data_IF_233341523602
#
_entry.id   IF_233341523602
#
_cell.length_a   1.000
_cell.length_b   1.000
_cell.length_c   1.000
_cell.angle_alpha   90.00
_cell.angle_beta   90.00
_cell.angle_gamma   90.00
#
_symmetry.space_group_name_H-M   'P 1'
#
loop_
_entity.id
_entity.type
_entity.pdbx_description
1 polymer ?
#
# COMPACT_ATOMS: atom_id res chain seq x y z
N UNK A 1 -4.53 -0.41 -17.29
CA UNK A 1 -3.73 -1.08 -16.28
C UNK A 1 -5.52 -1.72 -15.77
N UNK A 2 -5.14 -3.12 -15.07
CA UNK A 2 -5.77 -3.68 -13.94
C UNK A 2 -5.20 -3.87 -13.06
N UNK A 3 -5.93 -3.80 -11.80
CA UNK A 3 -5.37 -3.62 -10.27
C UNK A 3 -5.72 -4.80 -9.45
N UNK A 4 -5.33 -6.03 -9.44
CA UNK A 4 -5.23 -7.37 -8.82
C UNK A 4 -5.77 -7.03 -7.64
N UNK A 5 -6.83 -7.89 -7.76
CA UNK A 5 -7.41 -8.02 -6.07
C UNK A 5 -7.05 -7.65 -4.43
N UNK A 6 -5.89 -8.34 -4.67
CA UNK A 6 -4.39 -8.27 -3.32
C UNK A 6 -4.18 -6.41 -3.24
N UNK A 7 -3.96 -5.60 -4.49
CA UNK A 7 -3.83 -4.24 -4.68
C UNK A 7 -5.16 -3.15 -3.91
N UNK A 8 -6.69 -3.90 -4.50
CA UNK A 8 -7.82 -3.46 -3.82
C UNK A 8 -8.06 -3.65 -2.29
N UNK A 9 -7.16 -4.16 -2.02
CA UNK A 9 -7.66 -4.87 -0.28
C UNK A 9 -6.20 -4.71 0.39
N UNK A 10 -5.24 -3.60 -0.11
CA UNK A 10 -3.81 -3.80 0.17
C UNK A 10 -4.12 -3.03 1.95
N UNK A 11 -3.08 -2.98 2.73
CA UNK A 11 -3.23 -2.84 4.24
C UNK A 11 -2.60 -1.74 4.31
N UNK A 12 -3.20 -0.24 4.02
CA UNK A 12 -2.47 0.92 4.00
C UNK A 12 -3.27 2.00 4.56
N UNK A 13 -4.21 1.19 5.62
CA UNK A 13 -5.21 2.14 5.98
C UNK A 13 -4.55 3.17 7.12
N UNK A 14 -3.34 3.17 7.72
CA UNK A 14 -2.98 3.57 8.79
C UNK A 14 -2.06 5.03 7.91
N UNK A 15 -1.84 4.54 6.86
CA UNK A 15 -0.97 5.71 6.09
C UNK A 15 -2.12 6.76 5.52
N UNK A 16 -3.13 6.67 5.54
CA UNK A 16 -3.78 7.53 4.76
C UNK A 16 -3.83 8.53 6.44
N UNK A 17 -4.01 8.17 7.22
CA UNK A 17 -4.01 9.42 8.74
C UNK A 17 -2.97 9.96 9.33
N UNK A 18 -1.92 9.41 8.55
CA UNK A 18 -0.68 9.83 8.87
C UNK A 18 -0.55 11.38 9.26
N UNK A 19 -0.16 12.08 10.14
CA UNK A 19 0.00 13.52 10.03
C UNK A 19 1.07 14.07 9.03
N UNK A 20 0.67 15.45 8.84
CA UNK A 20 1.51 15.88 7.69
C UNK A 20 2.56 16.73 8.37
N UNK A 21 2.85 16.82 9.82
CA UNK A 21 3.91 17.22 10.24
C UNK A 21 5.19 16.22 11.16
N UNK A 22 5.13 14.73 10.30
CA UNK A 22 5.37 13.80 10.41
C UNK A 22 7.36 13.83 10.51
N UNK A 23 8.14 13.42 10.91
CA UNK A 23 9.10 13.03 11.39
C UNK A 23 9.68 11.78 10.04
N UNK A 24 11.14 11.53 9.38
CA UNK A 24 11.55 10.17 8.76
C UNK A 24 11.08 9.33 9.28
N UNK A 25 11.71 9.15 10.57
CA UNK A 25 10.98 7.85 11.79
C UNK A 25 10.11 7.40 11.61
N UNK A 26 8.76 8.41 12.06
CA UNK A 26 7.41 7.95 12.07
C UNK A 26 7.31 7.86 10.82
N UNK A 27 7.22 8.30 9.78
CA UNK A 27 7.24 7.89 8.37
C UNK A 27 8.14 6.54 8.07
N UNK A 28 8.60 6.03 8.33
CA UNK A 28 9.49 4.74 8.25
C UNK A 28 8.35 3.51 9.12
N UNK A 29 8.03 4.36 10.24
CA UNK A 29 7.19 2.94 10.96
C UNK A 29 5.86 2.52 10.91
N UNK A 30 5.32 3.92 10.15
CA UNK A 30 4.23 3.52 9.31
C UNK A 30 3.88 3.05 8.24
N UNK A 31 4.93 3.07 7.51
CA UNK A 31 5.45 2.39 6.22
C UNK A 31 5.56 0.80 7.01
N UNK A 32 6.36 0.49 7.57
CA UNK A 32 6.84 -0.46 8.26
C UNK A 32 5.21 -1.58 8.74
N UNK A 33 4.66 -0.67 9.50
CA UNK A 33 3.52 -1.33 9.67
C UNK A 33 2.22 -1.89 8.82
N UNK A 34 2.28 -0.75 7.94
CA UNK A 34 1.45 -1.61 6.91
C UNK A 34 2.15 -2.53 6.14
N UNK A 35 3.19 -2.60 5.96
CA UNK A 35 4.06 -3.88 5.15
C UNK A 35 3.73 -5.04 6.19
N UNK A 36 4.04 -5.37 7.49
CA UNK A 36 3.69 -6.09 8.81
C UNK A 36 2.62 -6.61 8.35
N UNK A 37 1.49 -5.67 8.22
CA UNK A 37 0.02 -6.13 8.06
C UNK A 37 -0.36 -6.96 6.81
N UNK A 38 -0.05 -6.33 5.88
CA UNK A 38 0.04 -6.88 4.19
C UNK A 38 0.95 -8.04 4.03
N UNK A 39 2.07 -8.31 4.91
CA UNK A 39 2.83 -9.58 4.59
C UNK A 39 1.82 -10.44 5.49
N UNK A 40 1.38 -10.35 7.13
CA UNK A 40 0.33 -11.49 7.90
C UNK A 40 -0.70 -11.66 7.12
N UNK A 41 -1.36 -10.88 6.55
CA UNK A 41 -2.51 -11.15 6.24
C UNK A 41 -2.44 -12.37 4.54
N UNK A 42 -1.07 -11.79 4.03
CA UNK A 42 -1.05 -12.89 2.46
C UNK A 42 -0.66 -14.25 3.32
N UNK A 43 0.66 -14.02 3.94
CA UNK A 43 0.89 -15.58 4.93
C UNK A 43 -0.39 -15.92 6.09
N UNK A 44 -1.43 -15.78 6.14
CA UNK A 44 -2.48 -16.10 6.65
C UNK A 44 -3.36 -17.35 5.66
N UNK A 45 -3.84 -16.37 4.62
CA UNK A 45 -5.11 -16.82 3.55
C UNK A 45 -3.98 -17.69 2.44
N UNK A 46 -2.76 -17.21 1.98
CA UNK A 46 -2.08 -17.69 0.99
C UNK A 46 -2.43 -19.34 0.63
N UNK A 47 -2.49 -20.37 1.64
CA UNK A 47 -2.46 -22.09 1.93
C UNK A 47 -3.74 -22.16 1.32
N UNK A 48 -5.33 -20.92 1.47
CA UNK A 48 -6.75 -20.90 1.01
C UNK A 48 -6.43 -21.19 -0.30
N UNK A 49 -5.12 -19.88 -1.16
CA UNK A 49 -5.09 -20.07 -2.71
C UNK A 49 -4.43 -21.18 -3.17
N UNK A 50 -3.08 -21.46 -2.48
CA UNK A 50 -2.65 -22.65 -2.93
C UNK A 50 -3.62 -24.35 -3.23
N UNK A 51 -4.87 -24.60 -2.25
CA UNK A 51 -5.09 -25.44 -2.15
C UNK A 51 -6.50 -25.07 -3.31
N UNK A 52 -6.78 -24.09 -3.83
CA UNK A 52 -7.92 -23.58 -4.77
C UNK A 52 -7.90 -23.45 -6.11
N UNK A 53 -5.94 -23.77 -6.27
CA UNK A 53 -5.03 -22.50 -7.72
C UNK A 53 -4.00 -23.73 -7.12
N UNK A 54 -4.41 -25.09 -7.36
CA UNK A 54 -3.19 -25.94 -7.26
C UNK A 54 -1.97 -25.84 -8.48
N UNK A 55 -2.26 -25.11 -9.35
CA UNK A 55 -1.08 -24.93 -10.77
C UNK A 55 -0.63 -23.52 -10.85
N UNK A 56 -1.08 -22.89 -9.60
CA UNK A 56 -0.95 -21.19 -10.03
C UNK A 56 0.19 -20.79 -10.32
N UNK A 57 1.30 -21.39 -10.15
CA UNK A 57 2.64 -21.49 -10.34
C UNK A 57 3.42 -20.04 -9.38
N UNK A 58 2.35 -19.14 -8.41
CA UNK A 58 3.31 -18.34 -7.66
C UNK A 58 2.95 -18.76 -6.30
N UNK A 59 4.54 -18.32 -6.11
CA UNK A 59 4.85 -18.36 -4.62
C UNK A 59 4.47 -17.48 -3.87
N UNK A 60 4.46 -17.89 -2.45
CA UNK A 60 4.37 -16.98 -1.81
C UNK A 60 5.37 -15.54 -1.55
N UNK A 61 6.40 -15.99 -1.94
CA UNK A 61 7.63 -14.85 -2.00
C UNK A 61 7.25 -14.12 -2.99
N UNK A 62 7.03 -14.39 -3.90
CA UNK A 62 5.90 -13.26 -5.47
C UNK A 62 4.92 -12.59 -5.14
N UNK A 63 4.07 -13.39 -4.40
CA UNK A 63 2.88 -12.43 -3.77
C UNK A 63 3.18 -11.71 -2.43
N UNK A 64 4.12 -11.55 -1.72
CA UNK A 64 4.61 -10.76 -0.99
C UNK A 64 5.39 -9.72 -1.75
N UNK A 65 5.98 -10.07 -2.61
CA UNK A 65 7.10 -8.90 -3.60
C UNK A 65 6.15 -7.76 -4.24
N UNK A 66 5.16 -8.62 -4.83
CA UNK A 66 3.98 -7.50 -5.50
C UNK A 66 3.09 -6.58 -4.66
N UNK A 67 3.20 -7.23 -3.26
CA UNK A 67 3.01 -6.19 -2.56
C UNK A 67 3.82 -5.26 -1.81
N UNK A 68 5.15 -5.42 -1.59
CA UNK A 68 6.18 -4.81 -1.30
C UNK A 68 6.36 -3.52 -2.81
N UNK A 69 6.33 -4.46 -3.97
CA UNK A 69 6.30 -2.97 -4.88
C UNK A 69 5.27 -2.02 -4.87
N UNK A 70 3.46 -2.15 -4.94
CA UNK A 70 2.69 -1.45 -4.71
C UNK A 70 3.17 -0.50 -3.24
N UNK A 71 3.34 -1.09 -2.05
CA UNK A 71 3.37 -0.09 -1.05
C UNK A 71 4.40 0.97 -1.16
N UNK A 72 5.54 0.66 -2.02
CA UNK A 72 6.47 1.46 -2.98
C UNK A 72 6.11 2.53 -3.71
N UNK A 73 5.47 1.51 -4.52
CA UNK A 73 4.54 2.81 -5.54
C UNK A 73 4.05 3.65 -4.85
N UNK A 74 3.18 3.52 -3.83
CA UNK A 74 2.26 4.52 -3.09
C UNK A 74 3.68 5.63 -2.24
N UNK A 75 4.29 5.10 -1.91
CA UNK A 75 5.57 5.96 -1.05
C UNK A 75 6.19 6.90 -2.66
N UNK A 76 6.41 6.20 -3.15
CA UNK A 76 7.10 6.95 -4.29
C UNK A 76 6.14 8.05 -5.05
N UNK A 77 4.81 7.56 -4.98
CA UNK A 77 4.11 8.47 -5.86
C UNK A 77 3.51 8.19 -6.97
N UNK A 78 3.73 6.95 -7.55
CA UNK A 78 3.63 6.61 -8.89
C UNK A 78 3.03 5.38 -8.53
N UNK A 79 1.88 5.25 -7.60
CA UNK A 79 0.36 4.08 -7.92
C UNK A 79 -0.28 4.73 -8.53
N UNK A 80 -0.74 3.65 -9.54
CA UNK A 80 -1.79 4.33 -10.73
C UNK A 80 -3.06 4.02 -10.57
N UNK A 81 -3.83 3.08 -9.19
CA UNK A 81 -4.84 2.34 -8.70
C UNK A 81 -5.76 3.82 -8.42
N UNK A 82 -6.59 4.03 -9.05
CA UNK A 82 -7.65 5.22 -9.37
C UNK A 82 -9.42 4.75 -8.59
N UNK A 83 -9.33 3.83 -7.96
CA UNK A 83 -10.58 2.82 -7.36
C UNK A 83 -11.74 2.37 -8.10
N UNK A 84 -12.86 1.46 -7.39
CA UNK A 84 -13.33 0.55 -8.55
C UNK A 84 -14.45 2.12 -9.15
N UNK A 85 -15.14 1.57 -10.26
CA UNK A 85 -15.77 2.69 -10.82
C UNK A 85 -17.49 3.11 -10.26
N UNK A 86 -17.79 1.88 -8.87
CA UNK A 86 -18.85 2.58 -8.05
C UNK A 86 -18.28 3.43 -7.09
N UNK A 87 -17.27 3.46 -6.86
CA UNK A 87 -16.78 3.89 -5.15
C UNK A 87 -15.79 5.21 -5.92
N UNK A 88 -15.26 5.18 -7.06
CA UNK A 88 -14.17 6.21 -7.27
C UNK A 88 -13.94 7.47 -6.18
N UNK A 89 -15.28 8.40 -6.45
CA UNK A 89 -15.38 9.81 -6.03
C UNK A 89 -14.67 9.53 -4.76
N UNK A 90 -15.06 8.81 -3.38
CA UNK A 90 -14.14 8.67 -2.51
C UNK A 90 -13.17 7.75 -2.52
N UNK A 91 -12.37 7.05 -2.91
CA UNK A 91 -11.25 6.25 -3.00
C UNK A 91 -10.45 7.33 -3.80
N UNK A 92 -10.73 8.41 -4.74
CA UNK A 92 -10.00 9.12 -5.30
C UNK A 92 -9.88 10.34 -3.99
N UNK A 93 -10.34 10.42 -3.75
CA UNK A 93 -10.17 11.85 -2.59
C UNK A 93 -9.42 11.52 -1.68
N UNK A 94 -9.33 9.65 -0.98
CA UNK A 94 -8.35 9.25 0.05
C UNK A 94 -7.08 9.12 -0.07
N UNK A 95 -6.78 8.75 -1.60
CA UNK A 95 -5.96 8.87 -2.63
C UNK A 95 -5.11 10.01 -2.54
N UNK A 96 -6.01 11.05 -3.39
CA UNK A 96 -5.65 12.81 -3.62
C UNK A 96 -5.15 12.77 -1.99
N UNK A 97 -5.44 12.86 -1.00
CA UNK A 97 -5.10 12.88 0.34
C UNK A 97 -3.58 12.82 1.07
N UNK A 98 -3.68 11.08 0.39
CA UNK A 98 -2.56 10.41 1.05
C UNK A 98 -1.39 10.84 -0.18
N UNK A 99 -1.43 11.03 -0.73
CA UNK A 99 -0.15 11.66 -1.95
C UNK A 99 -0.13 13.13 -1.49
N UNK A 100 -1.06 13.83 -1.39
CA UNK A 100 -0.96 15.25 -0.70
C UNK A 100 -0.08 15.19 0.58
N UNK A 101 -0.45 14.47 1.36
CA UNK A 101 -0.07 13.93 2.73
C UNK A 101 1.53 13.68 2.28
N UNK A 102 1.81 12.92 1.64
CA UNK A 102 3.47 12.35 1.61
C UNK A 102 3.87 13.03 0.81
N UNK A 103 3.63 14.10 -0.25
CA UNK A 103 4.43 15.29 -0.76
C UNK A 103 4.84 16.23 0.38
N UNK A 104 3.83 16.60 1.53
CA UNK A 104 4.20 17.51 2.83
C UNK A 104 5.19 16.89 3.38
N UNK A 105 5.05 15.85 3.72
CA UNK A 105 5.98 15.22 4.76
C UNK A 105 7.53 14.69 3.82
N UNK A 106 7.63 14.73 2.86
CA UNK A 106 9.00 14.41 2.28
C UNK A 106 9.64 15.78 1.71
N UNK A 107 8.50 16.79 1.79
CA UNK A 107 9.04 18.57 1.45
C UNK A 107 9.77 18.46 3.02
N UNK A 108 8.82 18.42 3.97
CA UNK A 108 9.74 18.55 5.39
C UNK A 108 10.85 18.26 5.53
N UNK A 109 10.86 16.31 5.51
CA UNK A 109 12.09 15.73 5.24
C UNK A 109 13.51 16.62 4.66
N UNK A 110 12.68 16.80 3.53
CA UNK A 110 13.92 17.59 2.61
C UNK A 110 14.53 18.56 3.41
N UNK A 111 13.86 19.45 3.94
CA UNK A 111 14.02 20.97 4.53
C UNK A 111 15.00 20.69 5.68
N UNK A 112 14.82 20.05 6.35
CA UNK A 112 15.02 19.12 8.03
C UNK A 112 16.67 19.01 7.23
N UNK A 113 16.81 18.54 6.32
CA UNK A 113 18.49 17.93 5.98
C UNK A 113 19.35 19.17 5.18
#
# INVERSE_FOLDING_TARGET
ACAPFRRLHLCNKNMEKIATSTTSDTLLAEVCYAAKYEGQTIARDYPKYQQKYVNSGSTICTVLARSFADIGDIVRGRDIYLGKKKKIKMEKKQKEKLENNLKKIFSRIYMMK
#
